data_IF_284521504544
#
_entry.id   IF_284521504544
#
_cell.length_a   1.000
_cell.length_b   1.000
_cell.length_c   1.000
_cell.angle_alpha   90.00
_cell.angle_beta   90.00
_cell.angle_gamma   90.00
#
_symmetry.space_group_name_H-M   'P 1'
#
loop_
_entity.id
_entity.type
_entity.pdbx_description
1 polymer ?
#
# COMPACT_ATOMS: atom_id res chain seq x y z
N UNK A 1 -23.09 6.60 -12.82
CA UNK A 1 -21.72 6.94 -13.08
C UNK A 1 -21.21 5.67 -12.38
N UNK A 2 -20.48 4.73 -13.44
CA UNK A 2 -19.99 3.50 -12.96
C UNK A 2 -19.40 3.23 -11.59
N UNK A 3 -19.06 1.74 -11.37
CA UNK A 3 -18.88 1.48 -10.10
C UNK A 3 -17.10 1.51 -10.03
N UNK A 4 -16.51 1.28 -10.92
CA UNK A 4 -15.34 1.94 -11.16
C UNK A 4 -14.76 3.40 -10.88
N UNK A 5 -15.52 4.27 -11.49
CA UNK A 5 -15.55 5.91 -11.28
C UNK A 5 -15.77 6.02 -10.12
N UNK A 6 -16.86 5.30 -9.12
CA UNK A 6 -17.25 5.66 -7.77
C UNK A 6 -16.17 5.55 -7.07
N UNK A 7 -15.82 4.17 -6.99
CA UNK A 7 -14.42 3.96 -6.05
C UNK A 7 -13.26 4.61 -6.06
N UNK A 8 -13.09 5.31 -7.17
CA UNK A 8 -11.71 6.10 -7.65
C UNK A 8 -12.09 7.58 -6.95
N UNK A 9 -13.62 7.90 -6.84
CA UNK A 9 -13.61 9.40 -6.63
C UNK A 9 -13.88 9.12 -4.54
N UNK A 10 -15.03 7.79 -4.14
CA UNK A 10 -15.05 7.61 -2.53
C UNK A 10 -13.91 7.32 -2.20
N UNK A 11 -12.78 6.83 -2.68
CA UNK A 11 -11.47 5.92 -2.02
C UNK A 11 -10.98 7.43 -1.00
N UNK A 12 -10.48 6.97 0.14
CA UNK A 12 -9.94 7.98 0.70
C UNK A 12 -9.47 7.05 1.80
N UNK A 13 -7.84 7.89 2.21
CA UNK A 13 -6.44 7.47 3.33
C UNK A 13 -7.18 7.49 4.78
N UNK A 14 -7.59 5.98 5.28
CA UNK A 14 -8.16 5.98 6.60
C UNK A 14 -6.61 5.71 7.50
N UNK A 15 -7.57 6.50 8.68
CA UNK A 15 -6.45 6.64 10.04
C UNK A 15 -6.90 6.14 11.18
N UNK A 16 -7.87 5.00 11.29
CA UNK A 16 -8.71 4.71 12.45
C UNK A 16 -9.24 3.34 11.56
N UNK A 17 -8.84 2.24 12.37
CA UNK A 17 -8.85 0.65 11.76
C UNK A 17 -9.55 -0.15 12.77
N UNK A 18 -10.53 -0.78 13.06
CA UNK A 18 -10.75 -1.80 14.00
C UNK A 18 -9.59 -2.94 14.13
N UNK A 19 -8.81 -2.71 15.28
CA UNK A 19 -7.97 -3.45 15.40
C UNK A 19 -7.95 -4.86 15.86
N UNK A 20 -9.55 -5.15 16.07
CA UNK A 20 -10.03 -6.51 16.15
C UNK A 20 -10.49 -7.73 14.95
N UNK A 21 -10.52 -7.24 14.28
CA UNK A 21 -12.01 -7.39 12.74
C UNK A 21 -10.35 -7.42 11.49
N UNK A 22 -10.12 -8.81 11.29
CA UNK A 22 -8.85 -9.19 10.66
C UNK A 22 -9.87 -9.16 8.95
N UNK A 23 -9.24 -9.02 7.88
CA UNK A 23 -9.67 -8.76 6.65
C UNK A 23 -9.41 -10.59 6.24
N UNK A 24 -10.48 -10.88 5.86
CA UNK A 24 -10.53 -11.91 4.87
C UNK A 24 -9.54 -12.40 4.34
N UNK A 25 -8.95 -13.70 3.93
CA UNK A 25 -8.00 -14.42 2.78
C UNK A 25 -8.39 -13.88 1.71
N UNK A 26 -9.59 -14.30 1.13
CA UNK A 26 -9.95 -14.08 0.21
C UNK A 26 -9.94 -12.21 -0.35
N UNK A 27 -10.27 -11.77 0.87
CA UNK A 27 -10.51 -10.34 0.20
C UNK A 27 -8.97 -9.49 0.25
N UNK A 28 -7.69 -10.38 0.90
CA UNK A 28 -6.41 -9.87 0.76
C UNK A 28 -5.85 -10.85 -0.78
N UNK A 29 -6.62 -11.37 -0.82
CA UNK A 29 -6.10 -12.26 -2.20
C UNK A 29 -6.48 -11.71 -3.71
N UNK A 30 -7.93 -11.09 -3.40
CA UNK A 30 -8.37 -10.15 -4.40
C UNK A 30 -7.47 -8.56 -4.68
N UNK A 31 -7.45 -8.11 -3.47
CA UNK A 31 -6.75 -6.87 -3.24
C UNK A 31 -5.31 -7.37 -4.09
N UNK A 32 -4.77 -8.24 -3.27
CA UNK A 32 -3.16 -8.56 -4.02
C UNK A 32 -3.25 -8.93 -5.53
N UNK A 33 -4.13 -9.40 -5.96
CA UNK A 33 -4.55 -9.79 -7.19
C UNK A 33 -4.41 -8.67 -7.66
N UNK A 34 -5.56 -7.79 -7.82
CA UNK A 34 -5.72 -6.32 -8.55
C UNK A 34 -4.67 -5.31 -8.25
N UNK A 35 -3.40 -5.66 -7.25
CA UNK A 35 -2.37 -4.82 -7.52
C UNK A 35 -1.35 -5.31 -8.42
N UNK A 36 -1.48 -6.86 -8.64
CA UNK A 36 -0.14 -7.22 -9.82
C UNK A 36 -0.38 -7.01 -11.30
N UNK A 37 -2.07 -6.36 -11.22
CA UNK A 37 -2.73 -6.43 -12.82
C UNK A 37 -2.46 -4.61 -12.73
N UNK A 38 -2.17 -3.41 -12.05
CA UNK A 38 -1.14 -2.29 -12.55
C UNK A 38 -0.17 -2.11 -13.36
N UNK A 39 -0.45 -1.40 -14.87
CA UNK A 39 0.34 -1.49 -15.70
C UNK A 39 1.73 -1.19 -15.37
N UNK A 40 2.82 -1.54 -15.99
CA UNK A 40 4.42 -1.66 -15.78
C UNK A 40 5.00 -1.05 -16.78
N UNK A 41 6.27 -0.15 -16.72
CA UNK A 41 6.89 0.05 -18.18
C UNK A 41 7.23 -0.87 -18.95
N UNK A 42 6.91 -0.90 -20.17
CA UNK A 42 7.26 -1.77 -21.27
C UNK A 42 6.95 -3.42 -20.71
N UNK A 43 5.90 -3.40 -20.05
CA UNK A 43 4.90 -4.75 -19.44
C UNK A 43 6.06 -5.53 -18.81
N UNK A 44 7.23 -4.95 -18.17
CA UNK A 44 8.60 -5.60 -17.01
C UNK A 44 8.02 -6.07 -15.65
N UNK A 45 6.78 -5.83 -15.27
CA UNK A 45 6.24 -6.05 -13.93
C UNK A 45 7.48 -5.94 -12.99
N UNK A 46 7.68 -4.84 -12.90
CA UNK A 46 9.10 -4.15 -11.41
C UNK A 46 8.89 -4.53 -10.42
N UNK A 47 7.10 -4.64 -9.82
CA UNK A 47 7.18 -4.19 -8.72
C UNK A 47 6.56 -5.83 -8.06
N UNK A 48 6.73 -5.83 -6.99
CA UNK A 48 6.42 -6.86 -6.04
C UNK A 48 5.42 -6.68 -4.69
N UNK A 49 4.89 -7.15 -3.83
CA UNK A 49 4.14 -6.89 -3.07
C UNK A 49 4.18 -8.86 -2.30
N UNK A 50 4.71 -7.91 -0.71
CA UNK A 50 4.60 -8.58 0.53
C UNK A 50 3.63 -8.58 1.50
N UNK A 51 2.64 -9.58 1.21
CA UNK A 51 1.16 -9.43 1.78
C UNK A 51 1.67 -10.16 3.93
N UNK A 52 1.43 -9.12 4.23
CA UNK A 52 1.77 -9.25 5.90
C UNK A 52 0.73 -9.45 6.76
N UNK A 53 0.38 -10.75 6.93
CA UNK A 53 -1.07 -10.33 7.59
C UNK A 53 -0.85 -11.20 9.59
N UNK A 54 0.68 -12.20 9.32
CA UNK A 54 1.44 -12.14 10.80
C UNK A 54 1.28 -10.56 11.69
N UNK A 55 0.50 -10.38 12.77
CA UNK A 55 0.65 -9.89 13.77
C UNK A 55 1.91 -9.26 14.49
N UNK A 56 3.06 -10.50 14.95
CA UNK A 56 4.42 -9.92 15.15
C UNK A 56 5.44 -8.82 14.13
N UNK A 57 5.44 -9.78 13.01
CA UNK A 57 5.91 -8.82 11.78
C UNK A 57 5.48 -7.60 11.75
N UNK A 58 3.76 -7.82 11.64
CA UNK A 58 3.39 -6.58 11.74
C UNK A 58 3.68 -5.43 12.73
N UNK A 59 3.48 -5.87 13.66
CA UNK A 59 4.30 -4.85 14.77
C UNK A 59 5.22 -4.52 15.14
N UNK A 60 6.07 -5.47 14.58
CA UNK A 60 7.88 -5.21 14.38
C UNK A 60 7.68 -3.88 13.55
N UNK A 61 7.09 -4.26 12.17
CA UNK A 61 7.21 -3.43 10.79
C UNK A 61 7.16 -2.14 11.21
N UNK A 62 6.10 -1.62 12.20
CA UNK A 62 5.42 -1.01 12.93
C UNK A 62 6.03 0.21 13.51
N UNK A 63 6.95 -0.88 14.27
CA UNK A 63 7.91 -0.07 15.64
C UNK A 63 8.84 0.38 15.02
N UNK A 64 9.14 -0.16 14.08
CA UNK A 64 10.52 0.14 12.87
C UNK A 64 10.17 1.68 11.99
N UNK A 65 9.25 1.70 11.51
CA UNK A 65 8.45 2.25 10.82
C UNK A 65 8.25 3.86 11.65
N UNK A 66 7.88 3.68 12.83
CA UNK A 66 7.53 5.04 13.68
C UNK A 66 9.31 5.48 14.26
N UNK A 67 10.21 4.56 14.44
CA UNK A 67 11.15 5.22 14.70
C UNK A 67 11.84 5.97 13.70
N UNK A 68 11.88 5.43 12.25
CA UNK A 68 12.42 6.30 11.05
C UNK A 68 11.54 7.22 11.30
N UNK A 69 10.41 7.28 11.59
CA UNK A 69 9.65 8.60 11.74
C UNK A 69 10.03 9.40 12.99
N UNK A 70 10.20 8.99 13.91
CA UNK A 70 10.34 9.89 15.09
C UNK A 70 9.77 10.06 15.90
N UNK A 71 8.51 8.72 15.93
CA UNK A 71 7.28 8.69 16.66
C UNK A 71 7.22 7.41 17.50
N UNK A 72 6.50 7.84 18.36
CA UNK A 72 5.88 6.13 18.87
C UNK A 72 4.53 6.12 18.71
N UNK A 73 4.03 6.37 18.08
CA UNK A 73 2.73 6.41 17.11
C UNK A 73 2.46 5.41 16.46
N UNK A 74 1.83 4.36 15.85
CA UNK A 74 1.74 3.11 15.42
C UNK A 74 1.03 4.01 13.69
N UNK A 75 2.06 4.20 13.00
CA UNK A 75 1.91 4.33 12.01
C UNK A 75 0.68 4.15 10.80
N UNK A 76 0.56 2.62 11.17
CA UNK A 76 -0.18 2.11 10.09
C UNK A 76 -1.67 2.09 10.76
N UNK A 77 -2.20 2.90 11.93
CA UNK A 77 -3.35 3.49 12.16
C UNK A 77 -4.18 2.08 13.18
N UNK A 78 -3.36 1.46 13.21
CA UNK A 78 -4.29 -0.14 13.71
C UNK A 78 -4.65 -1.38 12.55
N UNK A 79 -4.17 -0.81 11.17
CA UNK A 79 -4.27 -1.61 10.53
C UNK A 79 -4.04 -2.89 10.85
N UNK A 80 -5.22 -4.49 10.41
CA UNK A 80 -4.18 -5.73 10.66
C UNK A 80 -3.43 -6.16 9.41
N UNK A 81 -3.31 -5.70 8.17
CA UNK A 81 -2.89 -6.03 7.20
C UNK A 81 -2.05 -5.01 6.59
N UNK A 82 -0.90 -5.37 6.47
CA UNK A 82 0.35 -4.64 5.44
C UNK A 82 0.29 -4.76 4.07
N UNK A 83 0.25 -4.32 2.98
CA UNK A 83 1.02 -4.75 1.66
C UNK A 83 1.64 -3.80 1.64
N UNK A 84 3.08 -4.59 1.26
CA UNK A 84 4.11 -3.51 1.45
C UNK A 84 4.76 -3.69 -0.70
N UNK A 85 4.62 -2.55 -0.96
CA UNK A 85 5.29 -2.67 -2.46
C UNK A 85 6.55 -2.63 -2.01
N UNK A 86 7.27 -3.34 -2.75
CA UNK A 86 8.78 -3.13 -3.45
C UNK A 86 8.92 -3.02 -4.86
N UNK A 87 9.93 -2.62 -5.49
CA UNK A 87 9.93 -2.30 -7.26
C UNK A 87 11.65 -2.19 -7.44
N UNK A 88 11.97 -3.23 -8.45
CA UNK A 88 12.96 -3.93 -8.85
C UNK A 88 13.81 -2.48 -9.49
N UNK A 89 15.02 -2.23 -9.03
CA UNK A 89 15.62 -0.80 -9.03
C UNK A 89 16.37 -0.74 -10.80
N UNK A 90 16.90 -1.89 -11.13
CA UNK A 90 17.24 -2.25 -12.34
C UNK A 90 16.57 -1.55 -13.32
N UNK A 91 15.04 -1.53 -12.76
CA UNK A 91 13.61 -1.01 -14.20
C UNK A 91 13.95 0.83 -13.94
N UNK A 92 14.09 1.23 -15.09
CA UNK A 92 13.74 2.67 -15.05
C UNK A 92 12.67 3.16 -14.50
N UNK A 93 11.53 2.47 -14.51
CA UNK A 93 10.08 3.20 -14.49
C UNK A 93 9.60 2.57 -13.10
N UNK A 94 10.51 1.78 -12.12
CA UNK A 94 10.59 1.36 -11.13
C UNK A 94 9.40 1.86 -9.53
N UNK A 95 9.68 3.01 -9.80
CA UNK A 95 9.02 4.03 -8.55
C UNK A 95 7.56 4.50 -9.45
N UNK A 96 7.52 4.49 -10.22
CA UNK A 96 6.15 4.98 -11.01
C UNK A 96 5.45 3.79 -11.04
N UNK A 97 5.77 2.22 -11.22
CA UNK A 97 5.26 1.23 -11.44
C UNK A 97 4.49 0.87 -10.32
N UNK A 98 5.60 0.78 -8.96
CA UNK A 98 5.39 0.30 -7.69
C UNK A 98 3.78 1.41 -7.50
N UNK A 99 3.79 3.04 -7.83
CA UNK A 99 2.98 3.54 -7.53
C UNK A 99 1.38 3.37 -7.86
N UNK A 100 1.62 2.82 -9.34
CA UNK A 100 0.27 2.52 -10.01
C UNK A 100 0.04 0.82 -9.19
N UNK A 101 0.50 0.17 -8.97
CA UNK A 101 0.35 -0.80 -7.79
C UNK A 101 -0.20 -0.28 -6.83
N UNK A 102 0.22 0.75 -5.82
CA UNK A 102 -0.23 1.09 -4.50
C UNK A 102 -1.60 1.63 -4.81
N UNK A 103 -2.05 2.15 -5.85
CA UNK A 103 -3.16 2.52 -6.80
C UNK A 103 -4.31 1.83 -6.71
N UNK A 104 -3.49 0.57 -7.27
CA UNK A 104 -4.46 -0.56 -7.47
C UNK A 104 -5.34 -0.92 -6.15
N UNK A 105 -3.96 -1.51 -5.43
CA UNK A 105 -4.26 -2.13 -3.51
C UNK A 105 -5.30 -1.28 -3.31
N UNK A 106 -5.40 0.37 -2.97
CA UNK A 106 -6.03 0.75 -2.37
C UNK A 106 -7.56 1.08 -2.88
N UNK A 107 -7.67 1.08 -4.21
CA UNK A 107 -8.87 0.95 -5.17
C UNK A 107 -10.05 -0.10 -4.91
N UNK A 108 -8.79 -1.60 -5.01
CA UNK A 108 -9.63 -2.88 -4.73
C UNK A 108 -9.64 -2.91 -3.26
N UNK A 109 -9.24 -2.26 -2.29
CA UNK A 109 -9.67 -2.52 -0.91
C UNK A 109 -10.96 -1.36 -0.54
N UNK A 110 -11.22 -0.55 -1.18
CA UNK A 110 -12.33 0.46 -1.42
C UNK A 110 -13.16 -0.17 -2.06
N UNK A 111 -13.20 -1.06 -3.09
CA UNK A 111 -14.22 -1.40 -3.75
C UNK A 111 -14.44 -2.99 -3.13
N UNK A 112 -14.20 -3.37 -1.83
CA UNK A 112 -14.83 -4.21 -1.30
C UNK A 112 -15.29 -3.98 0.05
N UNK A 113 -15.25 -2.41 0.35
CA UNK A 113 -15.78 -1.94 1.82
C UNK A 113 -14.21 -1.87 2.33
N UNK A 114 -13.56 -1.80 2.34
CA UNK A 114 -12.26 -1.87 3.49
C UNK A 114 -11.88 -0.66 3.18
N UNK A 115 -11.51 0.14 4.44
CA UNK A 115 -10.05 1.12 4.05
C UNK A 115 -8.48 0.99 3.94
N UNK A 116 -8.11 1.86 3.19
CA UNK A 116 -6.73 1.64 3.04
C UNK A 116 -5.86 3.01 2.97
N UNK A 117 -4.76 3.14 3.91
CA UNK A 117 -3.65 4.09 3.53
C UNK A 117 -2.31 3.58 2.78
N UNK A 118 -1.90 4.64 2.08
CA UNK A 118 -0.55 4.03 1.49
C UNK A 118 0.44 5.31 2.76
N UNK A 119 1.40 4.44 3.49
CA UNK A 119 2.44 4.68 4.39
C UNK A 119 3.62 5.00 3.84
N UNK A 120 4.70 5.80 3.87
CA UNK A 120 5.86 5.97 3.09
C UNK A 120 6.91 5.06 4.15
N UNK A 121 8.31 5.24 3.88
CA UNK A 121 9.31 4.59 4.63
C UNK A 121 9.42 3.71 4.61
N UNK A 122 8.86 2.51 3.82
CA UNK A 122 9.21 1.27 3.38
C UNK A 122 10.66 1.17 2.27
N UNK A 123 10.87 2.02 1.99
CA UNK A 123 12.79 2.17 1.36
C UNK A 123 13.61 2.55 2.35
N UNK A 124 13.53 2.89 3.58
CA UNK A 124 14.31 3.29 4.60
C UNK A 124 14.19 2.17 5.17
N UNK A 125 13.25 1.40 5.10
CA UNK A 125 13.23 -0.06 6.08
C UNK A 125 13.92 -1.06 5.33
N UNK A 126 13.90 -1.08 4.06
CA UNK A 126 14.38 -1.91 3.17
C UNK A 126 15.52 -1.89 3.13
N UNK A 127 16.35 -0.98 3.59
CA UNK A 127 18.10 -0.41 3.53
C UNK A 127 18.14 -1.51 4.72
N UNK A 128 17.55 -1.76 5.95
CA UNK A 128 17.93 -1.91 6.99
C UNK A 128 18.45 -3.53 6.71
N UNK A 129 19.86 -3.86 7.43
CA UNK A 129 20.22 -5.57 6.83
C UNK A 129 18.74 -6.60 7.60
N UNK A 130 17.96 -6.45 8.28
CA UNK A 130 17.44 -7.09 8.62
C UNK A 130 15.79 -7.45 7.92
N UNK A 131 15.71 -6.82 7.04
CA UNK A 131 14.70 -6.41 5.65
C UNK A 131 14.84 -7.23 4.90
N UNK A 132 16.43 -7.19 4.72
CA UNK A 132 17.24 -7.54 3.59
C UNK A 132 17.22 -9.21 3.86
N UNK A 133 17.36 -9.62 4.93
CA UNK A 133 17.47 -11.12 5.61
C UNK A 133 16.10 -11.80 5.16
N UNK A 134 15.04 -10.67 5.37
CA UNK A 134 13.53 -11.35 4.78
C UNK A 134 12.97 -11.57 3.66
N UNK A 135 14.14 -10.76 2.89
CA UNK A 135 14.26 -11.02 1.55
C UNK A 135 14.54 -12.20 1.19
N UNK A 136 15.94 -12.50 1.64
CA UNK A 136 15.80 -13.58 1.40
C UNK A 136 15.38 -15.12 1.65
N UNK A 137 14.99 -14.91 2.93
CA UNK A 137 14.10 -15.64 3.40
C UNK A 137 13.18 -16.33 2.52
N UNK A 138 11.93 -15.04 2.32
CA UNK A 138 10.96 -15.34 1.09
C UNK A 138 11.54 -15.67 -0.30
N UNK A 139 13.18 -15.79 -0.67
CA UNK A 139 13.90 -15.86 -1.99
C UNK A 139 13.45 -14.87 -3.00
N UNK A 140 13.48 -13.70 -2.21
CA UNK A 140 13.75 -12.52 -3.12
C UNK A 140 15.04 -12.28 -3.45
N UNK A 141 15.63 -12.38 -4.76
CA UNK A 141 16.96 -11.89 -5.02
C UNK A 141 16.76 -10.67 -5.91
N UNK A 142 17.95 -9.92 -5.83
CA UNK A 142 17.99 -8.37 -6.70
C UNK A 142 18.16 -7.60 -5.95
N UNK A 143 17.93 -6.20 -6.71
CA UNK A 143 18.31 -5.06 -5.82
C UNK A 143 17.01 -4.23 -6.24
N UNK A 144 15.61 -4.31 -4.73
CA UNK A 144 14.70 -3.86 -4.19
C UNK A 144 14.50 -2.59 -3.94
N UNK A 145 13.65 -1.50 -4.19
CA UNK A 145 13.42 -0.46 -3.36
C UNK A 145 12.08 -0.42 -2.69
N UNK A 146 12.03 -0.31 -1.12
CA UNK A 146 10.34 0.32 -0.86
C UNK A 146 9.67 1.16 -1.58
N UNK A 147 8.85 1.01 -1.80
CA UNK A 147 7.62 1.94 -2.24
C UNK A 147 6.79 2.74 -1.51
N UNK A 148 6.54 1.81 -0.91
CA UNK A 148 5.39 1.95 0.52
C UNK A 148 4.87 0.92 1.18
N UNK A 149 4.10 1.40 2.03
CA UNK A 149 3.09 0.06 2.56
C UNK A 149 1.41 0.51 2.34
N UNK A 150 0.66 -0.52 1.94
CA UNK A 150 -0.66 -0.46 1.79
C UNK A 150 -0.94 -0.57 3.00
N UNK A 151 -1.75 -0.16 4.44
CA UNK A 151 -2.33 -0.89 5.60
C UNK A 151 -3.41 -0.69 4.79
N UNK A 152 -4.18 -1.70 5.40
CA UNK A 152 -5.89 -2.45 4.97
C UNK A 152 -6.38 -3.26 6.03
N UNK A 153 -7.38 -2.49 6.27
CA UNK A 153 -8.76 -3.08 7.31
C UNK A 153 -9.95 -2.78 7.08
N UNK A 154 -10.90 -2.84 8.12
CA UNK A 154 -12.55 -2.40 8.39
C UNK A 154 -11.93 -0.75 9.48
N UNK A 155 -12.78 0.14 8.53
CA UNK A 155 -12.42 1.70 9.24
C UNK A 155 -13.46 1.79 10.35
N UNK A 156 -12.87 2.15 11.82
CA UNK A 156 -13.29 2.00 12.99
C UNK A 156 -13.74 3.93 12.72
N UNK A 157 -15.28 3.81 12.73
CA UNK A 157 -15.51 4.87 12.58
C UNK A 157 -15.80 6.23 11.18
N UNK A 158 -15.80 7.15 11.49
CA UNK A 158 -16.21 8.05 10.29
C UNK A 158 -15.61 7.86 8.99
N UNK A 159 -16.04 8.00 7.92
CA UNK A 159 -14.97 7.85 6.79
C UNK A 159 -14.40 9.57 6.19
N UNK A 160 -12.78 9.62 6.26
CA UNK A 160 -12.92 11.07 5.77
C UNK A 160 -13.75 11.42 4.31
N UNK A 161 -14.31 12.98 4.65
CA UNK A 161 -14.56 14.03 3.81
C UNK A 161 -13.64 13.99 2.69
N UNK A 162 -13.94 13.82 1.13
CA UNK A 162 -13.33 14.56 -0.04
C UNK A 162 -12.94 16.00 0.26
N UNK A 163 -10.94 16.19 0.61
CA UNK A 163 -11.00 17.70 0.51
C UNK A 163 -11.71 18.17 -1.03
N UNK A 164 -12.21 19.73 -1.50
CA UNK A 164 -12.34 20.22 -2.25
C UNK A 164 -11.11 19.80 -3.19
N UNK A 165 -11.72 19.98 -4.57
CA UNK A 165 -10.78 19.59 -5.62
C UNK A 165 -9.99 21.24 -5.80
N UNK A 166 -9.10 21.29 -6.08
CA UNK A 166 -8.29 22.67 -6.60
C UNK A 166 -8.49 22.81 -7.73
N UNK A 167 -8.68 24.49 -7.93
CA UNK A 167 -9.27 24.69 -9.50
C UNK A 167 -7.83 24.54 -10.47
N UNK A 168 -8.02 24.99 -11.52
CA UNK A 168 -6.79 24.74 -12.45
C UNK A 168 -5.96 23.63 -13.01
N UNK A 169 -6.21 22.43 -12.31
CA UNK A 169 -5.88 21.09 -12.33
C UNK A 169 -5.88 20.64 -13.87
N UNK A 170 -6.99 20.66 -14.50
CA UNK A 170 -6.69 20.46 -16.02
C UNK A 170 -6.97 21.46 -16.75
N UNK A 171 -6.14 21.16 -18.01
CA UNK A 171 -6.23 21.79 -19.41
C UNK A 171 -6.96 21.57 -20.50
N UNK A 172 -7.50 22.24 -21.52
CA UNK A 172 -7.91 21.65 -23.04
C UNK A 172 -7.29 22.28 -23.70
N UNK A 173 -6.44 21.13 -25.14
CA UNK A 173 -6.26 22.19 -26.22
C UNK A 173 -7.30 21.23 -27.24
N UNK A 174 -7.92 22.09 -27.89
CA UNK A 174 -8.69 21.73 -29.04
C UNK A 174 -8.35 22.18 -30.35
#
# INVERSE_FOLDING_TARGET
MNETLKVMETRRSCRNFDKKKMVSAEDIEAIVKAGTYAPTGRGKQSPIIIAVTNKELRDQIATENAKIMGTDMDPFYGAPVILIVLADKTIPTYKYDGSLVMGNLMNAAESLGLGSIWIHRAKEEFELSEYQELLKELGVDGEWEGIGHCAVGYVDGEIPKAAKRKDNRVFWVE
#
